data_IF_047463103625
#
_entry.id   IF_047463103625
#
_cell.length_a   1.000
_cell.length_b   1.000
_cell.length_c   1.000
_cell.angle_alpha   90.00
_cell.angle_beta   90.00
_cell.angle_gamma   90.00
#
_symmetry.space_group_name_H-M   'P 1'
#
loop_
_entity.id
_entity.type
_entity.pdbx_description
1 polymer ?
#
# COMPACT_ATOMS: atom_id res chain seq x y z
N UNK A 1 33.56 14.65 44.01
CA UNK A 1 32.77 13.66 45.06
C UNK A 1 31.25 13.82 44.53
N UNK A 2 30.19 13.44 43.97
CA UNK A 2 28.79 13.80 43.95
C UNK A 2 28.12 13.36 44.84
N UNK A 3 26.78 14.18 45.57
CA UNK A 3 26.03 14.29 46.12
C UNK A 3 25.20 12.79 46.22
N UNK A 4 24.73 12.07 46.99
CA UNK A 4 24.13 11.06 46.72
C UNK A 4 22.26 11.55 46.73
N UNK A 5 21.99 11.05 45.85
CA UNK A 5 20.45 11.57 44.90
C UNK A 5 19.79 10.63 46.28
N UNK A 6 18.83 11.85 46.46
CA UNK A 6 17.95 11.26 48.18
C UNK A 6 16.72 10.06 47.11
N UNK A 7 16.57 8.63 47.70
CA UNK A 7 16.27 7.43 47.43
C UNK A 7 14.78 7.94 47.63
N UNK A 8 14.14 7.52 46.27
CA UNK A 8 12.59 7.78 46.20
C UNK A 8 12.00 7.09 47.19
N UNK A 9 10.86 7.75 47.93
CA UNK A 9 10.07 7.34 48.93
C UNK A 9 9.21 5.98 48.31
N UNK A 10 9.20 5.55 49.26
CA UNK A 10 7.95 4.53 48.67
C UNK A 10 6.61 5.13 48.25
N UNK A 11 6.73 5.20 46.95
CA UNK A 11 5.44 5.39 46.15
C UNK A 11 4.44 4.78 46.63
N UNK A 12 3.25 5.35 46.99
CA UNK A 12 1.69 5.10 46.99
C UNK A 12 1.31 4.07 46.14
N UNK A 13 1.13 2.83 46.19
CA UNK A 13 1.13 2.10 45.13
C UNK A 13 -0.20 2.59 44.11
N UNK A 14 0.10 2.66 42.82
CA UNK A 14 -1.52 3.40 42.23
C UNK A 14 -2.92 2.68 42.54
N UNK A 15 -3.64 3.55 42.81
CA UNK A 15 -4.67 3.02 42.62
C UNK A 15 -5.27 2.32 41.96
N UNK A 16 -5.98 1.17 42.18
CA UNK A 16 -6.51 0.31 41.02
C UNK A 16 -7.40 0.91 40.21
N UNK A 17 -7.87 1.50 38.96
CA UNK A 17 -8.65 2.17 38.53
C UNK A 17 -10.46 1.67 38.95
N UNK A 18 -11.14 2.47 39.48
CA UNK A 18 -12.24 2.84 39.97
C UNK A 18 -13.11 2.54 38.42
N UNK A 19 -13.48 1.28 37.97
CA UNK A 19 -14.27 1.67 37.24
C UNK A 19 -15.97 1.97 37.70
N UNK A 20 -16.58 2.89 36.62
CA UNK A 20 -17.48 3.30 36.91
C UNK A 20 -19.04 2.31 36.59
N UNK A 21 -19.31 1.52 38.17
CA UNK A 21 -20.75 0.99 37.78
C UNK A 21 -21.60 0.77 37.11
N UNK A 22 -21.73 2.05 36.10
CA UNK A 22 -22.45 2.26 35.02
C UNK A 22 -22.28 3.04 34.16
N UNK A 23 -22.32 2.65 32.93
CA UNK A 23 -21.80 3.41 31.43
C UNK A 23 -22.41 4.60 31.56
N UNK A 24 -21.74 5.94 31.01
CA UNK A 24 -22.27 6.78 31.00
C UNK A 24 -23.59 7.33 30.36
N UNK A 25 -24.21 7.76 30.99
CA UNK A 25 -25.99 8.05 30.33
C UNK A 25 -26.19 8.65 28.81
N UNK A 26 -25.28 9.38 28.01
CA UNK A 26 -25.40 9.40 27.08
C UNK A 26 -24.84 8.84 26.00
N UNK A 27 -24.14 7.55 26.39
CA UNK A 27 -23.62 6.33 25.67
C UNK A 27 -25.17 5.24 25.71
N UNK A 28 -25.71 5.15 26.82
CA UNK A 28 -26.75 4.60 26.44
C UNK A 28 -28.33 5.24 25.71
N UNK A 29 -28.23 6.48 25.45
CA UNK A 29 -29.15 6.91 24.72
C UNK A 29 -29.05 6.80 23.12
N UNK A 30 -27.69 7.15 23.32
CA UNK A 30 -27.18 6.53 21.43
C UNK A 30 -27.46 5.24 21.46
N UNK A 31 -27.18 4.54 22.22
CA UNK A 31 -27.28 2.78 21.82
C UNK A 31 -29.43 2.53 21.71
N UNK A 32 -30.30 3.19 22.40
CA UNK A 32 -31.93 3.10 22.60
C UNK A 32 -31.93 4.26 21.38
N UNK A 33 -31.26 5.14 20.95
CA UNK A 33 -31.73 5.52 19.42
C UNK A 33 -31.18 4.51 18.08
N UNK A 34 -30.22 4.03 18.26
CA UNK A 34 -29.81 3.23 17.09
C UNK A 34 -30.85 1.78 17.14
N UNK A 35 -31.12 0.96 18.26
CA UNK A 35 -31.77 -0.19 18.07
C UNK A 35 -33.38 0.18 17.92
N UNK A 36 -33.98 1.49 18.02
CA UNK A 36 -35.05 2.11 17.97
C UNK A 36 -35.39 2.01 16.31
N UNK A 37 -34.13 2.97 15.45
CA UNK A 37 -33.71 3.56 14.30
C UNK A 37 -33.41 3.06 13.17
N UNK A 38 -32.70 1.57 13.43
CA UNK A 38 -32.22 0.28 12.60
C UNK A 38 -33.07 0.09 12.18
N UNK A 39 -34.07 -0.72 12.70
CA UNK A 39 -35.30 -1.70 12.03
C UNK A 39 -36.41 -1.04 11.26
N UNK A 40 -36.53 0.50 11.33
CA UNK A 40 -37.12 0.75 10.52
C UNK A 40 -36.42 1.76 9.42
N UNK A 41 -34.78 1.93 9.40
CA UNK A 41 -34.08 1.79 8.04
C UNK A 41 -34.03 1.21 6.98
N UNK A 42 -34.01 -0.48 7.52
CA UNK A 42 -34.06 -1.78 7.19
C UNK A 42 -35.34 -1.78 6.54
N UNK A 43 -37.06 -1.56 7.40
CA UNK A 43 -37.75 -1.80 6.25
C UNK A 43 -38.14 -0.69 5.30
N UNK A 44 -37.34 0.84 5.61
CA UNK A 44 -37.69 1.93 4.63
C UNK A 44 -36.57 1.41 3.40
N UNK A 45 -35.49 0.61 3.21
CA UNK A 45 -34.63 0.20 2.67
C UNK A 45 -35.47 -0.91 1.43
N UNK A 46 -35.53 -1.65 2.78
CA UNK A 46 -36.92 -2.84 1.98
C UNK A 46 -37.88 -2.66 0.82
N UNK A 47 -38.34 -1.26 1.34
CA UNK A 47 -39.73 -1.31 0.50
C UNK A 47 -39.34 -0.21 -0.90
N UNK A 48 -37.87 0.46 -0.64
CA UNK A 48 -37.48 0.61 -1.78
C UNK A 48 -36.77 -0.56 -2.61
N UNK A 49 -36.37 -0.98 -1.97
CA UNK A 49 -35.58 -2.50 -3.09
C UNK A 49 -37.13 -2.88 -3.83
N UNK A 50 -38.32 -3.11 -3.01
CA UNK A 50 -39.05 -3.68 -3.57
C UNK A 50 -39.88 -3.44 -4.78
N UNK A 51 -40.17 -1.45 -4.64
CA UNK A 51 -40.41 -0.47 -5.82
C UNK A 51 -39.60 -1.18 -7.37
N UNK A 52 -37.98 -1.00 -6.83
CA UNK A 52 -37.13 -0.98 -8.28
C UNK A 52 -37.32 -2.61 -8.66
N UNK A 53 -37.66 -3.53 -7.52
CA UNK A 53 -37.69 -5.17 -8.45
C UNK A 53 -39.34 -5.12 -9.31
N UNK A 54 -40.21 -4.64 -8.90
CA UNK A 54 -41.69 -4.08 -9.16
C UNK A 54 -41.55 -3.52 -10.66
N UNK A 55 -40.55 -2.25 -10.80
CA UNK A 55 -40.27 -1.81 -11.60
C UNK A 55 -39.17 -2.60 -12.88
N UNK A 56 -38.90 -3.11 -12.45
CA UNK A 56 -37.59 -3.92 -13.44
C UNK A 56 -38.56 -5.03 -13.83
N UNK A 57 -39.45 -5.86 -13.47
CA UNK A 57 -40.17 -6.87 -13.73
C UNK A 57 -41.09 -6.10 -15.40
N UNK A 58 -40.55 -7.43 -16.49
CA UNK A 58 -41.41 -6.65 -17.66
C UNK A 58 -39.82 -6.97 -18.58
N UNK A 59 -39.19 -6.28 -18.39
CA UNK A 59 -38.20 -6.29 -19.65
C UNK A 59 -37.23 -7.73 -19.56
N UNK A 60 -37.43 -7.96 -20.99
CA UNK A 60 -36.38 -8.98 -21.03
C UNK A 60 -34.59 -8.31 -21.68
N UNK A 61 -34.00 -8.93 -21.03
CA UNK A 61 -32.64 -8.84 -21.02
C UNK A 61 -31.96 -8.86 -22.27
N UNK A 62 -31.26 -8.71 -22.94
CA UNK A 62 -30.51 -8.65 -24.14
C UNK A 62 -29.41 -9.63 -23.82
N UNK A 63 -28.84 -10.58 -24.57
CA UNK A 63 -27.40 -10.82 -24.41
C UNK A 63 -26.40 -10.03 -24.82
N UNK A 64 -25.07 -9.88 -23.86
CA UNK A 64 -24.22 -8.88 -24.10
C UNK A 64 -23.27 -10.07 -25.29
N UNK A 65 -23.13 -11.00 -25.49
CA UNK A 65 -22.35 -11.53 -26.41
C UNK A 65 -23.29 -11.67 -28.02
N UNK A 66 -24.41 -11.88 -27.91
CA UNK A 66 -25.00 -11.98 -29.24
C UNK A 66 -26.74 -11.56 -29.69
N UNK A 67 -26.13 -10.78 -28.46
CA UNK A 67 -27.90 -9.34 -29.14
C UNK A 67 -29.35 -10.09 -28.61
N UNK A 68 -29.48 -11.34 -28.82
CA UNK A 68 -30.36 -12.10 -28.60
C UNK A 68 -31.33 -11.86 -27.39
N UNK A 69 -32.37 -12.19 -27.09
CA UNK A 69 -33.88 -11.73 -25.85
C UNK A 69 -33.37 -13.05 -24.91
N UNK A 70 -33.11 -13.11 -23.73
CA UNK A 70 -32.94 -13.67 -22.91
C UNK A 70 -33.85 -14.66 -22.56
N UNK A 71 -33.95 -15.85 -21.89
CA UNK A 71 -35.51 -16.54 -21.19
C UNK A 71 -35.06 -16.77 -19.44
N UNK A 72 -36.34 -16.14 -19.12
CA UNK A 72 -35.90 -16.30 -17.93
C UNK A 72 -36.10 -18.18 -17.56
N UNK A 73 -35.21 -18.38 -16.54
CA UNK A 73 -35.20 -19.86 -15.98
C UNK A 73 -35.89 -20.09 -14.96
N UNK A 74 -35.90 -19.42 -13.86
CA UNK A 74 -36.63 -19.21 -12.48
C UNK A 74 -36.10 -18.06 -12.12
N UNK A 75 -37.38 -17.56 -10.70
CA UNK A 75 -37.21 -16.76 -10.17
C UNK A 75 -37.25 -17.03 -8.29
N UNK A 76 -36.41 -16.65 -7.88
CA UNK A 76 -36.13 -17.01 -6.81
C UNK A 76 -35.93 -15.75 -5.29
N UNK A 77 -36.21 -15.79 -3.91
CA UNK A 77 -36.20 -15.11 -3.34
C UNK A 77 -34.33 -15.05 -3.15
N UNK A 78 -33.90 -14.10 -3.22
CA UNK A 78 -32.46 -13.71 -2.73
C UNK A 78 -32.29 -12.76 -1.88
N UNK A 79 -31.26 -13.54 -0.76
CA UNK A 79 -31.25 -12.33 0.56
C UNK A 79 -29.47 -11.71 0.32
N UNK A 80 -29.19 -10.68 0.64
CA UNK A 80 -28.07 -10.05 0.73
C UNK A 80 -27.55 -9.03 1.66
N UNK A 81 -26.60 -9.23 2.56
CA UNK A 81 -26.26 -8.11 3.53
C UNK A 81 -26.48 -6.88 3.29
N UNK A 82 -26.45 -5.83 3.91
CA UNK A 82 -26.44 -4.53 3.76
C UNK A 82 -26.14 -3.12 5.07
N UNK A 83 -26.09 -2.29 5.04
CA UNK A 83 -25.73 -1.40 6.40
C UNK A 83 -26.33 -1.56 7.43
N UNK A 84 -27.43 -1.29 7.01
CA UNK A 84 -28.59 -1.66 8.05
C UNK A 84 -29.11 -2.89 8.63
N UNK A 85 -28.52 -4.26 7.95
CA UNK A 85 -29.43 -5.45 8.03
C UNK A 85 -29.23 -6.18 6.84
N UNK A 86 -30.13 -7.07 6.60
CA UNK A 86 -30.55 -8.34 5.77
C UNK A 86 -31.09 -7.94 5.06
N UNK A 87 -31.47 -7.66 3.62
CA UNK A 87 -32.17 -7.50 2.33
C UNK A 87 -32.69 -8.69 1.93
N UNK A 88 -33.80 -8.64 1.14
CA UNK A 88 -34.54 -9.83 -0.04
C UNK A 88 -35.03 -9.13 -0.89
N UNK A 89 -35.28 -10.16 -2.07
CA UNK A 89 -36.24 -9.47 -3.00
C UNK A 89 -36.28 -10.58 -3.94
N UNK A 90 -37.52 -11.01 -4.85
CA UNK A 90 -37.69 -12.04 -5.86
C UNK A 90 -36.43 -11.33 -7.13
N UNK A 91 -35.58 -12.18 -7.27
CA UNK A 91 -34.75 -12.42 -8.39
C UNK A 91 -34.97 -13.17 -10.08
N UNK A 92 -35.29 -13.22 -10.77
CA UNK A 92 -35.39 -13.96 -12.09
C UNK A 92 -33.57 -13.72 -12.39
N UNK A 93 -33.21 -14.92 -12.94
CA UNK A 93 -32.43 -15.83 -13.12
C UNK A 93 -32.83 -15.98 -14.85
N UNK A 94 -32.02 -14.74 -15.55
CA UNK A 94 -32.01 -15.38 -17.61
C UNK A 94 -30.88 -15.69 -17.64
N UNK A 95 -30.97 -16.71 -18.73
CA UNK A 95 -30.44 -17.40 -19.64
C UNK A 95 -30.28 -16.96 -21.30
N UNK A 96 -29.08 -17.13 -22.01
CA UNK A 96 -28.94 -16.48 -23.68
C UNK A 96 -28.64 -18.43 -23.69
N UNK A 97 -29.76 -18.79 -24.58
CA UNK A 97 -29.87 -20.09 -25.40
C UNK A 97 -28.63 -20.55 -25.99
N UNK A 98 -27.99 -20.08 -27.07
CA UNK A 98 -27.01 -20.08 -27.70
C UNK A 98 -25.42 -19.76 -27.29
N UNK A 99 -25.54 -18.85 -26.04
CA UNK A 99 -24.03 -18.53 -25.58
C UNK A 99 -23.91 -19.22 -24.42
N UNK A 100 -25.25 -19.53 -23.09
CA UNK A 100 -25.20 -20.23 -22.10
C UNK A 100 -24.85 -19.13 -21.30
N UNK A 101 -24.73 -17.47 -21.49
CA UNK A 101 -24.75 -16.68 -20.70
C UNK A 101 -25.39 -16.56 -19.77
N UNK A 102 -25.83 -16.31 -18.46
CA UNK A 102 -26.57 -16.44 -17.26
C UNK A 102 -26.12 -15.04 -16.73
N UNK A 103 -27.29 -14.14 -16.53
CA UNK A 103 -27.71 -13.16 -15.43
C UNK A 103 -28.69 -12.50 -14.08
N UNK A 104 -28.43 -11.91 -13.64
CA UNK A 104 -29.65 -11.48 -12.41
C UNK A 104 -29.87 -10.05 -12.85
N UNK A 105 -30.65 -9.69 -13.70
CA UNK A 105 -30.43 -7.99 -14.17
C UNK A 105 -30.65 -7.66 -12.48
N UNK A 106 -31.48 -7.48 -11.61
CA UNK A 106 -32.15 -6.81 -10.82
C UNK A 106 -30.89 -6.91 -9.89
N UNK A 107 -30.29 -7.75 -9.59
CA UNK A 107 -28.96 -7.96 -8.56
C UNK A 107 -27.81 -6.63 -9.28
N UNK A 108 -27.53 -6.68 -10.36
CA UNK A 108 -26.88 -6.09 -11.32
C UNK A 108 -27.38 -4.61 -10.79
N UNK A 109 -28.69 -4.09 -11.25
CA UNK A 109 -29.46 -2.62 -10.99
C UNK A 109 -29.29 -1.96 -9.75
N UNK A 110 -29.16 -3.26 -9.07
CA UNK A 110 -28.78 -2.76 -7.19
C UNK A 110 -27.62 -2.47 -6.79
N UNK A 111 -26.90 -3.14 -7.76
CA UNK A 111 -25.47 -2.87 -7.40
C UNK A 111 -24.96 -4.10 -6.07
N UNK A 112 -25.95 -5.04 -5.80
CA UNK A 112 -25.55 -6.46 -5.16
C UNK A 112 -24.36 -7.05 -6.02
N UNK A 113 -23.17 -6.95 -4.90
CA UNK A 113 -22.03 -7.65 -5.18
C UNK A 113 -22.04 -9.07 -5.34
N UNK A 114 -20.64 -9.82 -5.83
CA UNK A 114 -20.92 -11.12 -5.99
C UNK A 114 -20.35 -11.95 -4.35
N UNK A 115 -21.42 -12.54 -3.71
CA UNK A 115 -21.48 -12.99 -2.24
C UNK A 115 -22.60 -12.43 -1.74
N UNK A 116 -23.00 -11.68 -2.34
CA UNK A 116 -24.36 -11.27 -1.76
C UNK A 116 -24.35 -10.15 -0.29
N UNK A 117 -23.62 -9.28 -1.03
CA UNK A 117 -23.11 -8.49 0.07
C UNK A 117 -23.63 -6.90 -0.52
N UNK A 118 -24.21 -5.85 -0.45
CA UNK A 118 -24.65 -4.51 -1.19
C UNK A 118 -23.36 -3.63 -1.00
N UNK A 119 -23.13 -3.35 -2.60
CA UNK A 119 -21.77 -2.71 -2.86
C UNK A 119 -21.37 -1.42 -1.93
N UNK A 120 -22.30 -0.86 -0.51
CA UNK A 120 -21.99 0.14 -0.14
C UNK A 120 -21.35 0.18 1.15
N UNK A 121 -21.96 -1.76 1.45
CA UNK A 121 -21.28 -2.21 2.85
C UNK A 121 -20.00 -3.14 2.37
N UNK A 122 -19.78 -3.77 0.90
CA UNK A 122 -18.66 -4.44 0.53
C UNK A 122 -17.20 -3.47 0.34
N UNK A 123 -17.54 -1.72 0.60
CA UNK A 123 -16.05 -0.95 0.00
C UNK A 123 -15.88 -0.58 1.62
N UNK A 124 -16.83 -0.74 2.63
CA UNK A 124 -16.61 -0.89 3.82
C UNK A 124 -16.04 -1.84 4.61
N UNK A 125 -16.57 -2.87 4.12
CA UNK A 125 -15.65 -4.13 4.69
C UNK A 125 -13.93 -4.36 3.88
N UNK A 126 -14.12 -3.82 2.69
CA UNK A 126 -12.71 -3.78 1.88
C UNK A 126 -11.80 -2.63 2.79
N UNK A 127 -12.39 -1.52 3.03
CA UNK A 127 -11.33 -0.82 3.94
C UNK A 127 -11.41 -1.52 5.09
N UNK A 128 -11.77 -2.07 6.13
CA UNK A 128 -11.37 -2.69 7.52
C UNK A 128 -10.49 -3.82 7.10
N UNK A 129 -10.53 -4.28 5.32
CA UNK A 129 -9.22 -5.18 5.35
C UNK A 129 -8.20 -4.80 4.79
N UNK A 130 -7.96 -3.57 4.59
CA UNK A 130 -7.32 -2.84 3.88
C UNK A 130 -6.02 -2.43 5.10
N UNK A 131 -6.83 -1.82 6.75
CA UNK A 131 -6.67 -1.59 7.47
C UNK A 131 -6.25 -2.62 8.77
N UNK A 132 -6.53 -3.60 8.51
CA UNK A 132 -6.65 -4.57 9.91
C UNK A 132 -6.24 -6.13 9.17
N UNK A 133 -5.89 -7.13 9.90
CA UNK A 133 -6.56 -8.26 9.63
C UNK A 133 -7.68 -9.03 9.62
N UNK A 134 -8.27 -9.67 9.04
CA UNK A 134 -9.34 -10.20 8.66
C UNK A 134 -10.26 -10.36 9.76
N UNK A 135 -9.64 -11.38 10.84
CA UNK A 135 -10.48 -11.97 11.98
C UNK A 135 -11.10 -10.45 12.62
N UNK A 136 -9.95 -9.42 12.83
CA UNK A 136 -9.82 -7.58 13.60
C UNK A 136 -11.07 -7.14 12.78
N UNK A 137 -10.39 -7.49 11.77
CA UNK A 137 -11.64 -6.56 10.19
C UNK A 137 -13.48 -7.14 10.80
N UNK A 138 -13.26 -8.63 10.77
CA UNK A 138 -14.80 -8.83 11.36
C UNK A 138 -15.52 -8.20 12.60
N UNK A 139 -14.48 -8.23 13.25
CA UNK A 139 -14.80 -8.11 14.76
C UNK A 139 -14.66 -6.26 14.66
N UNK A 140 -14.51 -5.77 14.17
CA UNK A 140 -14.57 -3.99 13.54
C UNK A 140 -16.15 -3.81 12.63
N UNK A 141 -16.50 -4.47 12.18
CA UNK A 141 -17.88 -4.56 10.93
C UNK A 141 -18.59 -4.68 12.38
N UNK A 142 -18.60 -5.82 13.32
CA UNK A 142 -19.65 -6.12 14.43
C UNK A 142 -19.90 -4.52 14.85
N UNK A 143 -18.72 -4.28 15.51
CA UNK A 143 -18.50 -3.47 16.71
C UNK A 143 -18.59 -1.59 16.16
N UNK A 144 -18.24 -1.45 14.80
CA UNK A 144 -19.15 0.26 13.93
C UNK A 144 -19.94 -0.26 13.59
N UNK A 145 -20.11 -0.83 12.50
CA UNK A 145 -21.51 -1.24 11.98
C UNK A 145 -22.76 -2.08 12.05
N UNK A 146 -22.57 -2.94 13.27
CA UNK A 146 -23.69 -3.64 13.99
C UNK A 146 -23.25 -5.01 12.60
N UNK A 147 -22.51 -4.95 12.03
CA UNK A 147 -22.94 -6.17 11.02
C UNK A 147 -22.16 -7.56 11.07
N UNK A 148 -22.68 -9.17 11.47
CA UNK A 148 -21.90 -10.10 11.49
C UNK A 148 -21.57 -10.22 10.33
N UNK A 149 -20.44 -10.56 9.91
CA UNK A 149 -19.57 -11.43 8.78
C UNK A 149 -18.45 -11.76 9.40
N UNK A 150 -18.41 -12.80 8.56
CA UNK A 150 -16.84 -13.79 8.96
C UNK A 150 -15.81 -13.92 8.67
N UNK A 151 -14.50 -13.65 9.15
CA UNK A 151 -13.22 -13.38 8.57
C UNK A 151 -13.23 -13.75 6.77
N UNK A 152 -13.41 -15.02 6.44
CA UNK A 152 -13.46 -15.49 4.95
C UNK A 152 -14.70 -14.67 3.93
N UNK A 153 -15.65 -14.41 4.59
CA UNK A 153 -16.62 -13.35 4.20
C UNK A 153 -15.59 -12.37 3.50
N UNK A 154 -15.33 -10.89 4.49
CA UNK A 154 -14.22 -9.95 4.05
C UNK A 154 -13.28 -10.29 3.22
N UNK A 155 -12.72 -11.41 3.28
CA UNK A 155 -11.43 -11.92 2.75
C UNK A 155 -12.05 -11.91 1.50
N UNK A 156 -13.31 -12.84 0.79
CA UNK A 156 -13.80 -12.41 -0.44
C UNK A 156 -14.32 -11.68 -0.95
N UNK A 157 -14.56 -10.34 0.07
CA UNK A 157 -15.23 -9.09 -0.80
C UNK A 157 -14.03 -8.59 -0.86
N UNK A 158 -12.83 -8.02 0.09
CA UNK A 158 -11.72 -7.62 -0.37
C UNK A 158 -10.70 -8.38 -1.42
N UNK A 159 -10.63 -9.34 -1.92
CA UNK A 159 -10.46 -9.97 -2.96
C UNK A 159 -10.53 -9.88 -4.39
N UNK A 160 -12.04 -9.86 -4.50
CA UNK A 160 -12.73 -8.83 -5.62
C UNK A 160 -12.89 -7.29 -5.89
N UNK A 161 -13.15 -7.10 -5.18
CA UNK A 161 -12.32 -5.27 -4.87
C UNK A 161 -11.29 -4.99 -5.30
N UNK A 162 -10.18 -5.66 -4.76
CA UNK A 162 -8.89 -5.60 -4.55
C UNK A 162 -8.05 -5.93 -6.11
N UNK A 163 -9.17 -7.06 -7.34
CA UNK A 163 -9.09 -7.63 -8.15
C UNK A 163 -9.53 -6.77 -8.90
N UNK A 164 -10.94 -6.04 -8.87
CA UNK A 164 -10.72 -4.78 -9.91
C UNK A 164 -9.87 -3.57 -9.89
N UNK A 165 -9.33 -3.01 -8.82
CA UNK A 165 -8.28 -2.16 -8.24
C UNK A 165 -6.90 -2.55 -9.37
N UNK A 166 -6.56 -3.54 -8.78
CA UNK A 166 -5.61 -4.05 -9.59
C UNK A 166 -5.60 -3.82 -11.08
N UNK A 167 -6.90 -4.33 -11.50
CA UNK A 167 -6.98 -4.48 -13.09
C UNK A 167 -7.17 -3.30 -13.59
N UNK A 168 -7.77 -2.22 -12.98
CA UNK A 168 -7.28 -1.22 -13.14
C UNK A 168 -6.21 0.00 -13.24
N UNK A 169 -5.69 -0.31 -11.82
CA UNK A 169 -3.89 -0.13 -12.30
C UNK A 169 -3.22 -0.53 -13.15
N UNK A 170 -3.13 -2.11 -13.63
CA UNK A 170 -2.72 -2.18 -14.43
C UNK A 170 -3.29 -1.84 -16.13
N UNK A 171 -4.27 -1.83 -16.47
CA UNK A 171 -5.21 -1.21 -17.77
C UNK A 171 -4.52 0.28 -17.64
N UNK A 172 -4.29 0.97 -16.39
CA UNK A 172 -4.12 2.46 -16.99
C UNK A 172 -2.67 2.34 -17.43
N UNK A 173 -1.43 1.49 -16.54
CA UNK A 173 -0.25 1.29 -17.08
C UNK A 173 -0.25 1.07 -18.63
N UNK A 174 -0.51 0.33 -19.09
CA UNK A 174 -0.41 -0.08 -20.67
C UNK A 174 -1.51 1.12 -21.17
N UNK A 175 -2.23 1.37 -20.70
CA UNK A 175 -2.30 2.85 -21.52
C UNK A 175 -1.53 3.79 -21.66
N UNK A 176 -1.21 4.05 -20.83
CA UNK A 176 0.06 5.14 -21.30
C UNK A 176 1.21 4.44 -21.63
N UNK A 177 1.89 3.17 -21.86
CA UNK A 177 2.89 2.72 -22.53
C UNK A 177 2.59 3.15 -23.87
N UNK A 178 1.25 2.10 -24.36
CA UNK A 178 1.01 2.11 -25.30
C UNK A 178 0.83 3.64 -26.31
N UNK A 179 0.14 4.22 -25.18
CA UNK A 179 -0.32 5.66 -25.89
C UNK A 179 1.27 6.43 -25.65
N UNK A 180 1.69 6.58 -27.01
CA UNK A 180 2.17 7.52 -27.70
C UNK A 180 1.25 9.04 -27.55
N UNK A 181 0.88 9.19 -26.52
CA UNK A 181 -0.20 10.42 -26.50
C UNK A 181 0.10 11.36 -26.58
N UNK A 182 0.55 12.43 -27.73
CA UNK A 182 0.33 13.33 -27.73
C UNK A 182 -0.43 14.53 -27.13
N UNK A 183 -1.54 13.82 -25.89
CA UNK A 183 -2.76 14.73 -24.93
C UNK A 183 -1.76 15.48 -24.52
N UNK A 184 -0.95 16.84 -24.68
CA UNK A 184 -0.85 18.23 -24.04
C UNK A 184 -1.85 17.99 -22.70
N UNK A 185 -0.76 18.42 -21.61
CA UNK A 185 -1.19 18.61 -20.17
C UNK A 185 -2.17 19.69 -20.39
N UNK A 186 -3.55 19.40 -19.51
CA UNK A 186 -4.54 20.70 -19.46
C UNK A 186 -3.96 21.84 -18.22
N UNK A 187 -2.81 21.21 -18.07
CA UNK A 187 -2.43 22.34 -17.11
C UNK A 187 -0.89 21.80 -17.29
N UNK A 188 0.27 23.06 -17.20
CA UNK A 188 1.52 23.36 -17.03
C UNK A 188 1.92 22.48 -16.16
N UNK A 189 3.05 21.44 -16.59
CA UNK A 189 3.41 20.58 -16.01
C UNK A 189 4.36 21.12 -14.74
N UNK A 190 4.59 20.47 -13.67
CA UNK A 190 5.74 21.24 -12.43
C UNK A 190 6.98 21.25 -13.17
N UNK A 191 7.67 22.27 -12.98
CA UNK A 191 9.26 22.31 -13.48
C UNK A 191 10.61 21.33 -13.06
N UNK A 192 10.00 20.49 -11.61
CA UNK A 192 10.38 19.30 -11.40
C UNK A 192 9.35 18.36 -10.64
N UNK A 193 9.40 17.13 -10.44
CA UNK A 193 8.94 16.16 -9.34
C UNK A 193 9.82 15.31 -8.75
N UNK A 194 9.93 14.47 -7.74
CA UNK A 194 10.84 13.63 -7.10
C UNK A 194 9.74 12.31 -6.98
N UNK A 195 10.97 11.53 -6.90
CA UNK A 195 10.80 9.92 -7.08
C UNK A 195 11.44 9.86 -6.37
N UNK A 196 10.92 8.90 -5.36
CA UNK A 196 11.76 8.13 -4.35
C UNK A 196 11.61 6.38 -5.05
N UNK A 197 12.05 5.49 -4.95
CA UNK A 197 12.04 4.36 -4.91
C UNK A 197 12.94 3.71 -4.38
N UNK A 198 12.15 2.06 -3.38
CA UNK A 198 13.30 1.38 -2.95
C UNK A 198 11.96 -0.10 -2.91
N UNK A 199 12.68 -1.15 -2.61
CA UNK A 199 12.25 -2.65 -2.26
C UNK A 199 11.95 -2.76 -1.07
N UNK A 200 11.03 -4.22 -0.92
CA UNK A 200 11.14 -4.58 0.30
C UNK A 200 10.58 -6.46 0.37
N UNK A 201 11.16 -6.78 1.29
CA UNK A 201 11.20 -8.08 1.25
C UNK A 201 9.65 -8.27 1.72
N UNK A 202 8.60 -9.51 1.21
CA UNK A 202 7.42 -9.93 2.04
C UNK A 202 7.36 -11.38 1.68
N UNK A 203 7.14 -11.99 3.14
CA UNK A 203 6.86 -13.33 3.35
C UNK A 203 5.73 -14.16 2.46
N UNK A 204 5.76 -14.89 1.58
CA UNK A 204 5.19 -15.92 0.28
C UNK A 204 4.60 -16.98 1.45
N UNK A 205 3.24 -17.46 0.46
CA UNK A 205 2.51 -18.54 1.27
C UNK A 205 3.73 -19.98 0.43
N UNK A 206 3.89 -21.01 1.15
CA UNK A 206 4.15 -22.27 0.79
C UNK A 206 3.32 -22.69 -0.24
N UNK A 207 3.06 -23.24 -1.20
CA UNK A 207 2.19 -23.72 -1.65
C UNK A 207 1.79 -25.14 -0.95
N UNK A 208 1.40 -25.60 -0.49
CA UNK A 208 0.68 -26.84 0.21
C UNK A 208 -0.13 -27.53 -0.94
N UNK A 209 0.13 -28.49 -1.59
CA UNK A 209 -0.89 -28.82 -2.23
C UNK A 209 -1.36 -30.04 -0.90
N UNK A 210 -2.58 -28.99 -0.45
CA UNK A 210 -3.74 -29.21 0.60
C UNK A 210 -4.13 -30.84 -0.02
N UNK A 211 -4.11 -31.81 -0.20
CA UNK A 211 -4.50 -33.24 -0.62
C UNK A 211 -5.49 -33.25 0.42
N UNK A 212 -6.99 -33.35 0.09
CA UNK A 212 -8.04 -33.78 1.04
C UNK A 212 -7.95 -34.79 1.67
N UNK A 213 -8.05 -34.41 3.05
CA UNK A 213 -7.99 -35.13 4.33
C UNK A 213 -8.75 -36.28 4.33
N UNK A 214 -7.80 -37.75 4.07
CA UNK A 214 -8.80 -38.82 4.39
C UNK A 214 -8.87 -38.77 5.93
N UNK A 215 -10.10 -39.62 6.24
CA UNK A 215 -10.63 -39.07 7.97
C UNK A 215 -9.32 -40.70 8.55
N UNK A 216 -8.67 -39.80 9.42
CA UNK A 216 -7.55 -40.88 10.28
C UNK A 216 -5.99 -40.64 9.85
N UNK A 217 -6.12 -39.67 8.72
CA UNK A 217 -4.85 -39.24 8.57
C UNK A 217 -3.83 -37.95 8.82
N UNK A 218 -2.91 -38.63 9.50
CA UNK A 218 -1.49 -37.69 10.34
C UNK A 218 -1.30 -36.40 9.37
N UNK A 219 -1.18 -34.99 9.27
CA UNK A 219 -0.95 -34.71 8.41
C UNK A 219 0.74 -34.30 8.74
N UNK A 220 1.25 -34.82 7.96
CA UNK A 220 2.83 -34.21 8.21
C UNK A 220 2.84 -32.57 8.90
N UNK A 221 4.28 -32.49 9.74
CA UNK A 221 4.66 -31.07 10.14
C UNK A 221 3.93 -29.89 9.08
N UNK A 222 4.25 -28.54 9.22
CA UNK A 222 3.76 -27.84 8.66
C UNK A 222 5.79 -27.48 8.05
N UNK A 223 5.47 -27.32 6.67
CA UNK A 223 6.77 -27.41 6.10
C UNK A 223 7.97 -25.93 6.81
N UNK A 224 8.78 -26.40 6.92
CA UNK A 224 10.01 -25.18 7.61
C UNK A 224 9.87 -24.28 6.55
N UNK A 225 9.56 -23.24 7.00
CA UNK A 225 9.69 -22.22 5.79
C UNK A 225 11.21 -22.19 5.67
N UNK A 226 11.52 -22.47 3.90
CA UNK A 226 12.94 -22.60 3.79
C UNK A 226 13.20 -21.06 3.32
N UNK A 227 14.55 -20.68 3.27
CA UNK A 227 14.92 -19.26 2.82
C UNK A 227 14.81 -19.50 1.52
N UNK A 228 14.24 -18.44 0.89
CA UNK A 228 13.21 -17.94 -0.50
C UNK A 228 11.86 -18.13 -1.09
N UNK A 229 11.24 -17.98 0.32
CA UNK A 229 9.77 -17.72 0.08
C UNK A 229 9.11 -16.76 0.36
N UNK A 230 10.29 -15.34 -0.15
CA UNK A 230 9.95 -14.15 -0.24
C UNK A 230 9.94 -13.31 -1.36
N UNK A 231 9.17 -12.43 -1.67
CA UNK A 231 8.99 -11.49 -2.69
C UNK A 231 9.48 -10.34 -2.83
N UNK A 232 9.75 -9.62 -3.49
CA UNK A 232 10.14 -8.17 -3.38
C UNK A 232 8.77 -7.44 -3.61
N UNK A 233 8.52 -6.65 -2.67
CA UNK A 233 7.54 -5.42 -2.91
C UNK A 233 8.29 -4.05 -3.25
N UNK A 234 7.92 -3.60 -4.56
CA UNK A 234 8.70 -2.39 -5.05
C UNK A 234 7.55 -1.02 -4.78
N UNK A 235 8.12 -0.34 -4.32
CA UNK A 235 7.54 0.91 -3.19
C UNK A 235 8.23 2.26 -4.41
N UNK A 236 7.40 3.33 -4.66
CA UNK A 236 7.89 4.49 -5.03
C UNK A 236 6.81 5.44 -4.23
N UNK A 237 7.38 6.53 -3.95
CA UNK A 237 6.90 7.99 -4.35
C UNK A 237 6.73 9.15 -4.78
N UNK A 238 5.77 9.60 -5.31
CA UNK A 238 5.88 10.89 -5.88
C UNK A 238 5.62 11.94 -5.46
N UNK A 239 6.51 12.83 -5.42
CA UNK A 239 5.95 14.30 -4.64
C UNK A 239 6.49 15.76 -5.52
N UNK A 240 6.30 16.77 -5.16
CA UNK A 240 6.28 17.77 -5.88
C UNK A 240 7.18 18.57 -4.58
N UNK A 241 8.35 18.90 -5.23
CA UNK A 241 9.78 19.89 -3.97
C UNK A 241 9.31 20.96 -3.73
N UNK A 242 8.21 21.63 -4.31
CA UNK A 242 7.75 23.00 -3.78
C UNK A 242 6.82 22.65 -2.85
N UNK A 243 5.90 21.33 -2.16
CA UNK A 243 5.08 21.14 -1.83
C UNK A 243 5.88 20.99 -0.28
N UNK A 244 6.60 21.33 0.22
CA UNK A 244 7.26 20.91 1.55
C UNK A 244 7.22 22.21 2.16
N UNK A 245 6.31 22.04 3.53
CA UNK A 245 6.35 22.92 4.68
C UNK A 245 7.57 22.72 5.99
N UNK A 246 8.28 23.68 6.18
CA UNK A 246 8.66 23.81 7.45
C UNK A 246 7.81 23.75 8.76
N UNK A 247 8.20 22.42 9.64
CA UNK A 247 7.28 21.70 10.68
C UNK A 247 7.87 22.80 11.97
N UNK A 248 8.78 22.57 11.95
CA UNK A 248 10.10 23.09 13.08
C UNK A 248 11.41 23.65 12.28
N UNK A 249 12.26 24.75 12.83
CA UNK A 249 13.63 24.78 12.13
C UNK A 249 14.43 24.12 11.93
N UNK A 250 14.51 24.34 10.93
CA UNK A 250 15.59 23.21 9.75
C UNK A 250 14.38 21.79 9.56
N UNK A 251 13.44 21.72 10.00
CA UNK A 251 12.88 20.40 9.53
C UNK A 251 11.69 20.75 8.81
N UNK A 252 11.66 20.39 7.23
CA UNK A 252 10.90 20.05 6.38
C UNK A 252 10.20 19.12 6.00
N UNK A 253 8.58 18.90 5.80
CA UNK A 253 7.51 17.67 5.73
C UNK A 253 6.95 18.16 4.74
N UNK A 254 6.35 17.13 3.78
CA UNK A 254 6.16 16.99 2.34
C UNK A 254 4.44 16.89 2.96
N UNK A 255 3.65 17.63 2.05
CA UNK A 255 2.37 17.92 2.58
C UNK A 255 1.60 16.59 1.63
N UNK A 256 1.75 16.63 0.41
CA UNK A 256 1.10 15.91 -0.46
C UNK A 256 2.31 14.87 -0.97
N UNK A 257 2.06 13.62 -0.87
CA UNK A 257 2.54 12.14 -2.25
C UNK A 257 1.55 11.56 -2.90
N UNK A 258 1.95 10.78 -3.64
CA UNK A 258 2.02 9.93 -4.01
C UNK A 258 2.44 8.27 -4.25
N UNK A 259 1.62 7.37 -3.83
CA UNK A 259 2.09 6.30 -3.19
C UNK A 259 1.82 5.69 -4.68
N UNK A 260 3.09 4.26 -5.14
CA UNK A 260 2.79 3.55 -6.24
C UNK A 260 3.16 2.02 -5.56
N UNK A 261 3.23 1.02 -5.70
CA UNK A 261 3.37 0.04 -5.40
C UNK A 261 3.23 -1.12 -6.37
N UNK A 262 4.42 -2.70 -6.32
CA UNK A 262 3.82 -3.68 -6.92
C UNK A 262 4.39 -4.44 -6.22
N UNK A 263 4.18 -6.06 -6.60
CA UNK A 263 4.55 -6.98 -6.61
C UNK A 263 5.20 -7.74 -8.11
N UNK A 264 6.60 -7.08 -8.04
CA UNK A 264 6.50 -7.10 -9.65
C UNK A 264 8.04 -6.78 -9.33
N UNK A 265 8.54 -6.77 -10.90
CA UNK A 265 9.86 -6.60 -11.31
C UNK A 265 10.06 -5.02 -11.17
N UNK A 266 11.35 -4.58 -11.77
CA UNK A 266 11.69 -3.25 -12.10
C UNK A 266 10.92 -2.30 -13.37
N UNK A 267 10.47 -3.32 -14.15
CA UNK A 267 9.78 -2.62 -15.34
C UNK A 267 8.23 -2.07 -14.94
N UNK A 268 7.70 -2.53 -14.21
CA UNK A 268 6.58 -3.05 -13.54
C UNK A 268 6.00 -2.02 -12.61
N UNK A 269 7.37 -1.37 -11.73
CA UNK A 269 7.15 -0.24 -10.79
C UNK A 269 7.23 1.16 -11.66
N UNK A 270 8.13 0.93 -12.51
CA UNK A 270 8.74 2.20 -13.28
C UNK A 270 7.35 2.34 -14.38
N UNK A 271 6.62 1.37 -14.70
CA UNK A 271 5.89 2.09 -15.69
C UNK A 271 4.27 2.36 -14.94
N UNK A 272 4.43 1.85 -13.94
CA UNK A 272 2.83 2.40 -13.00
C UNK A 272 3.74 4.07 -12.45
N UNK A 273 4.49 4.20 -11.81
CA UNK A 273 5.00 5.52 -11.80
C UNK A 273 5.13 6.82 -12.84
N UNK A 274 5.33 5.74 -13.72
CA UNK A 274 5.17 6.76 -14.79
C UNK A 274 3.57 7.22 -15.38
N UNK A 275 2.96 6.18 -15.26
CA UNK A 275 1.29 5.86 -15.84
C UNK A 275 0.61 7.19 -14.70
N UNK A 276 1.49 6.77 -13.60
CA UNK A 276 1.01 7.94 -11.94
C UNK A 276 1.32 9.10 -12.45
N UNK A 277 2.11 9.36 -13.37
CA UNK A 277 2.65 10.71 -13.42
C UNK A 277 1.85 11.58 -14.41
N UNK A 278 1.66 10.87 -15.14
CA UNK A 278 0.87 11.24 -16.47
C UNK A 278 -0.94 11.84 -15.95
N UNK A 279 -1.16 10.42 -15.03
CA UNK A 279 -2.88 10.85 -14.71
C UNK A 279 -2.68 12.18 -13.87
N UNK A 280 -1.28 12.30 -12.90
CA UNK A 280 -1.48 13.95 -12.09
C UNK A 280 -0.91 15.05 -12.57
N UNK A 281 -0.53 14.75 -14.49
CA UNK A 281 -0.18 16.09 -15.26
C UNK A 281 1.13 15.92 -14.20
N UNK A 282 2.03 15.71 -13.92
CA UNK A 282 3.26 15.60 -13.17
C UNK A 282 4.25 15.78 -14.14
N UNK A 283 4.40 15.12 -15.11
CA UNK A 283 5.33 14.82 -16.06
C UNK A 283 4.80 15.53 -17.51
N UNK A 284 6.55 16.70 -17.95
CA UNK A 284 5.81 17.23 -19.37
C UNK A 284 7.31 17.48 -19.82
N UNK A 285 7.58 17.54 -21.03
CA UNK A 285 8.77 18.08 -21.95
C UNK A 285 9.88 18.80 -21.09
N UNK A 286 9.48 19.83 -20.50
CA UNK A 286 10.71 20.41 -19.80
C UNK A 286 10.42 19.87 -18.17
N UNK A 287 10.01 18.68 -18.14
CA UNK A 287 9.94 18.85 -16.25
C UNK A 287 11.15 17.46 -15.86
N UNK A 288 11.84 18.29 -15.15
CA UNK A 288 12.83 17.03 -14.17
C UNK A 288 12.21 16.00 -13.51
N UNK A 289 12.54 15.24 -13.82
CA UNK A 289 12.12 13.92 -12.57
C UNK A 289 13.32 13.78 -12.03
N UNK A 290 13.73 13.68 -10.40
CA UNK A 290 14.68 13.56 -9.45
C UNK A 290 14.38 12.41 -9.32
N UNK A 291 14.89 11.36 -9.52
CA UNK A 291 15.25 10.10 -8.32
C UNK A 291 16.00 10.16 -7.62
N UNK A 292 15.42 9.84 -6.42
CA UNK A 292 16.25 9.06 -5.24
C UNK A 292 16.34 7.56 -4.89
N UNK A 293 17.39 7.29 -4.59
CA UNK A 293 17.20 5.74 -4.19
C UNK A 293 18.16 5.34 -3.59
N UNK A 294 18.76 4.14 -3.36
CA UNK A 294 19.80 3.36 -2.32
C UNK A 294 20.86 2.94 -3.12
N UNK A 295 21.10 3.23 -4.46
CA UNK A 295 22.33 2.87 -5.07
C UNK A 295 22.28 1.52 -6.00
N UNK A 296 20.74 0.99 -5.76
CA UNK A 296 20.44 -0.43 -6.42
C UNK A 296 20.75 -0.15 -7.89
N UNK A 297 21.34 -1.20 -8.72
CA UNK A 297 21.09 -1.23 -10.45
C UNK A 297 20.01 -1.09 -11.23
N UNK A 298 19.05 -1.77 -10.54
CA UNK A 298 18.00 -1.50 -11.09
C UNK A 298 17.28 -0.35 -11.22
N UNK A 299 17.27 0.63 -10.15
CA UNK A 299 16.79 1.69 -10.18
C UNK A 299 17.23 2.43 -11.60
N UNK A 300 18.78 2.74 -11.36
CA UNK A 300 19.57 3.57 -12.05
C UNK A 300 19.25 3.13 -13.32
N UNK A 301 18.97 1.72 -14.28
CA UNK A 301 18.94 0.74 -15.27
C UNK A 301 17.82 1.83 -15.69
N UNK A 302 16.50 1.85 -15.07
CA UNK A 302 15.42 2.35 -15.45
C UNK A 302 15.00 4.09 -15.24
N UNK A 303 15.50 4.59 -14.22
CA UNK A 303 15.90 5.94 -14.84
C UNK A 303 15.90 6.56 -15.97
N UNK A 304 16.59 5.72 -17.11
CA UNK A 304 16.67 5.90 -18.02
C UNK A 304 15.85 6.20 -19.02
N UNK A 305 14.35 6.02 -18.69
CA UNK A 305 13.18 6.40 -18.99
C UNK A 305 12.85 7.90 -19.63
N UNK A 306 12.96 8.31 -18.50
CA UNK A 306 13.31 10.40 -18.18
C UNK A 306 13.80 10.57 -18.97
N UNK A 307 13.85 11.24 -20.15
CA UNK A 307 15.13 12.19 -21.12
C UNK A 307 15.77 13.04 -20.10
N UNK A 308 14.93 13.84 -19.15
CA UNK A 308 14.78 15.28 -18.37
C UNK A 308 14.99 14.34 -16.98
N UNK A 309 15.90 14.20 -16.22
CA UNK A 309 16.60 13.38 -14.74
C UNK A 309 17.32 13.77 -14.21
N UNK A 310 17.62 13.79 -12.67
CA UNK A 310 18.62 13.97 -12.03
C UNK A 310 18.51 12.70 -11.06
N UNK A 311 19.85 11.99 -11.36
CA UNK A 311 19.84 11.04 -10.06
C UNK A 311 20.92 11.36 -9.04
N UNK A 312 19.85 10.60 -7.91
CA UNK A 312 20.48 11.15 -6.35
C UNK A 312 20.75 10.28 -5.19
N UNK A 313 21.61 9.62 -5.79
CA UNK A 313 22.21 8.53 -4.35
C UNK A 313 21.20 8.91 -2.71
N UNK A 314 20.96 8.21 -2.49
CA UNK A 314 20.49 8.74 -1.15
C UNK A 314 21.18 9.02 0.17
N UNK A 315 21.89 10.07 0.85
CA UNK A 315 22.40 10.82 1.65
C UNK A 315 22.66 9.49 2.78
N UNK A 316 21.24 9.39 3.57
CA UNK A 316 21.85 8.46 5.00
C UNK A 316 22.08 6.98 4.47
N UNK A 317 21.61 6.55 3.16
CA UNK A 317 22.38 5.29 3.04
C UNK A 317 24.03 5.06 2.73
N UNK A 318 24.39 6.66 2.17
CA UNK A 318 25.72 6.60 1.84
C UNK A 318 26.31 6.71 2.85
N UNK A 319 25.80 7.29 4.06
CA UNK A 319 26.64 7.55 5.54
C UNK A 319 26.39 5.76 6.52
N UNK A 320 24.77 5.30 5.83
CA UNK A 320 25.05 4.10 6.60
C UNK A 320 26.52 2.59 6.20
N UNK A 321 26.47 3.20 4.73
CA UNK A 321 27.83 2.48 4.69
C UNK A 321 28.96 3.13 4.92
N UNK A 322 29.40 4.60 5.43
CA UNK A 322 30.37 4.44 6.18
C UNK A 322 30.21 4.41 7.64
N UNK A 323 29.36 4.01 8.53
CA UNK A 323 28.97 3.56 9.65
C UNK A 323 29.56 2.36 9.89
N UNK A 324 29.42 1.23 9.00
CA UNK A 324 29.59 0.03 9.02
C UNK A 324 31.05 -0.26 8.73
N UNK A 325 31.92 0.72 7.59
CA UNK A 325 33.03 0.91 8.10
C UNK A 325 33.56 1.23 9.48
N UNK A 326 33.50 2.17 9.68
CA UNK A 326 33.71 3.37 11.26
C UNK A 326 33.81 1.81 12.40
N UNK A 327 32.22 1.52 12.66
CA UNK A 327 32.24 0.66 13.75
C UNK A 327 33.85 -1.07 13.59
N UNK A 328 33.82 -0.90 12.39
CA UNK A 328 34.62 -2.42 12.26
C UNK A 328 35.43 -1.46 12.56
N UNK A 329 36.25 -0.66 12.32
CA UNK A 329 37.64 -0.04 12.56
C UNK A 329 37.90 0.78 13.99
N UNK A 330 36.79 1.13 14.73
CA UNK A 330 37.00 2.00 15.69
C UNK A 330 35.90 1.04 17.21
N UNK A 331 35.56 0.22 16.36
CA UNK A 331 34.67 -0.48 17.42
C UNK A 331 33.11 0.20 17.90
N UNK A 332 32.10 -0.78 17.85
CA UNK A 332 30.77 -0.36 17.85
C UNK A 332 30.11 0.52 18.98
N UNK A 333 29.72 1.81 18.77
CA UNK A 333 29.10 2.53 19.70
C UNK A 333 30.58 3.29 20.59
N UNK A 334 31.51 3.34 19.96
CA UNK A 334 32.95 4.43 19.65
C UNK A 334 32.73 6.32 19.44
N UNK A 335 33.36 6.85 19.93
CA UNK A 335 33.27 8.36 20.13
C UNK A 335 33.94 8.57 18.43
N UNK A 336 34.90 7.53 18.67
CA UNK A 336 36.20 7.88 17.35
C UNK A 336 35.47 7.62 16.00
N UNK A 337 34.23 6.82 15.72
CA UNK A 337 33.48 6.39 14.73
C UNK A 337 32.51 7.56 14.47
N UNK A 338 31.73 7.91 15.62
CA UNK A 338 30.80 8.96 15.47
C UNK A 338 31.43 9.63 15.13
N UNK A 339 32.61 10.75 15.55
CA UNK A 339 33.53 11.93 14.82
C UNK A 339 33.71 11.58 13.73
N UNK A 340 34.36 10.72 13.29
CA UNK A 340 34.72 10.03 11.84
C UNK A 340 33.82 10.13 11.00
N UNK A 341 32.37 9.74 11.14
CA UNK A 341 31.33 9.51 10.29
C UNK A 341 30.96 10.75 10.36
N UNK A 342 30.47 12.00 11.18
CA UNK A 342 29.58 13.09 11.12
C UNK A 342 30.81 14.02 10.47
N UNK A 343 32.20 13.71 10.03
CA UNK A 343 32.93 14.46 9.38
C UNK A 343 33.08 14.16 8.05
N UNK A 344 32.88 13.11 7.46
CA UNK A 344 32.98 12.37 6.33
C UNK A 344 31.39 13.12 6.02
N UNK A 345 30.00 12.24 6.57
CA UNK A 345 29.03 13.10 6.00
C UNK A 345 28.62 14.48 5.71
N UNK A 346 29.79 15.35 6.44
CA UNK A 346 29.46 16.63 6.40
C UNK A 346 30.30 17.09 5.20
N UNK A 347 31.35 16.26 4.81
CA UNK A 347 32.51 16.43 3.56
C UNK A 347 31.45 15.81 2.34
N UNK A 348 30.59 15.16 2.30
CA UNK A 348 29.68 14.28 1.38
C UNK A 348 28.81 15.52 1.14
N UNK A 349 27.89 15.92 2.43
CA UNK A 349 26.87 17.20 2.02
C UNK A 349 27.52 18.61 1.29
N UNK A 350 28.63 18.68 1.99
CA UNK A 350 29.69 19.62 0.77
C UNK A 350 29.87 19.40 -0.34
N UNK A 351 29.59 18.06 -1.18
CA UNK A 351 29.68 18.08 -2.48
C UNK A 351 31.13 17.61 -2.49
N UNK A 352 31.97 17.12 -1.68
CA UNK A 352 33.17 16.90 -1.53
C UNK A 352 33.80 15.77 -1.66
N UNK A 353 32.78 14.40 -2.73
CA UNK A 353 33.05 13.25 -2.45
C UNK A 353 33.84 12.81 -3.33
N UNK A 354 35.05 13.49 -4.48
CA UNK A 354 36.40 13.00 -4.90
C UNK A 354 37.20 13.20 -3.53
N UNK A 355 37.23 14.31 -2.93
CA UNK A 355 38.79 14.45 -1.86
C UNK A 355 37.90 13.17 -0.74
N UNK A 356 36.57 13.04 -0.36
CA UNK A 356 36.70 11.88 0.64
C UNK A 356 37.10 10.55 0.07
N UNK A 357 37.12 10.27 -1.15
CA UNK A 357 37.38 8.92 -1.91
C UNK A 357 38.79 8.86 -1.87
N UNK A 358 39.44 10.23 -2.11
CA UNK A 358 41.09 10.19 -2.07
C UNK A 358 41.48 10.32 -0.78
N UNK A 359 40.90 10.47 0.20
CA UNK A 359 41.08 10.22 1.70
C UNK A 359 41.34 8.88 2.24
N UNK A 360 39.72 8.21 1.37
CA UNK A 360 39.80 6.92 1.91
C UNK A 360 40.89 5.84 1.00
N UNK A 361 41.20 6.46 0.13
CA UNK A 361 42.42 5.25 -0.69
C UNK A 361 43.83 5.61 0.18
N UNK A 362 43.80 6.56 0.85
CA UNK A 362 45.38 6.65 2.10
C UNK A 362 44.83 5.66 3.07
N UNK A 363 44.12 5.66 3.73
CA UNK A 363 43.96 4.58 4.52
C UNK A 363 44.96 3.22 4.80
N UNK A 364 45.32 2.74 5.87
CA UNK A 364 46.15 1.58 5.63
C UNK A 364 45.43 0.88 6.96
N UNK A 365 44.36 -0.34 6.42
CA UNK A 365 43.59 -0.76 7.41
C UNK A 365 44.74 -2.35 7.49
N UNK A 366 44.77 -2.45 9.14
CA UNK A 366 45.43 -3.44 9.53
C UNK A 366 45.00 -4.94 9.59
N UNK A 367 43.81 -5.39 9.14
CA UNK A 367 43.36 -6.37 9.04
C UNK A 367 42.43 -6.81 7.20
N UNK A 368 42.53 -7.75 7.14
CA UNK A 368 42.11 -8.16 5.61
C UNK A 368 40.59 -7.86 5.53
N UNK A 369 39.60 -7.88 6.37
CA UNK A 369 38.34 -7.56 6.39
C UNK A 369 38.03 -6.34 6.65
N UNK A 370 38.92 -4.85 7.39
CA UNK A 370 38.92 -3.52 6.99
C UNK A 370 39.45 -3.48 5.89
N UNK A 371 40.11 -4.34 4.99
CA UNK A 371 40.78 -3.72 3.82
C UNK A 371 39.45 -3.91 3.04
N UNK A 372 38.74 -5.16 2.55
CA UNK A 372 37.79 -5.77 2.77
C UNK A 372 36.47 -4.32 2.29
N UNK A 373 35.99 -4.25 3.63
CA UNK A 373 34.78 -3.52 3.90
C UNK A 373 35.43 -1.73 3.16
N UNK A 374 37.00 -1.29 3.66
CA UNK A 374 37.46 -0.03 3.15
C UNK A 374 37.08 0.07 1.69
N UNK A 375 37.66 -1.11 1.01
CA UNK A 375 37.53 -1.14 -0.76
C UNK A 375 36.16 -1.56 -1.28
N UNK A 376 34.89 -2.03 -0.51
CA UNK A 376 33.54 -1.29 -0.58
C UNK A 376 33.02 -0.35 -0.99
N UNK A 377 33.22 0.28 0.63
CA UNK A 377 33.02 1.61 0.39
C UNK A 377 33.79 2.71 -0.78
N UNK A 378 34.73 2.60 -0.81
CA UNK A 378 35.72 3.04 -1.61
C UNK A 378 35.27 2.77 -3.65
N UNK A 379 34.64 1.75 -3.67
CA UNK A 379 34.35 1.46 -5.14
C UNK A 379 32.52 1.96 -4.64
N UNK A 380 31.84 1.78 -3.96
CA UNK A 380 30.51 1.98 -4.01
C UNK A 380 30.43 3.99 -3.85
N UNK A 381 31.47 4.64 -2.99
CA UNK A 381 31.34 5.72 -3.49
C UNK A 381 31.80 6.44 -5.09
N UNK A 382 32.66 5.77 -5.77
CA UNK A 382 33.44 5.97 -6.45
C UNK A 382 32.45 5.92 -7.79
N UNK A 383 31.46 5.00 -7.60
CA UNK A 383 30.65 4.11 -8.98
C UNK A 383 29.21 5.04 -8.96
N UNK A 384 28.72 5.78 -7.47
CA UNK A 384 27.60 6.89 -7.64
C UNK A 384 28.08 8.28 -7.13
N UNK A 385 29.81 8.46 -7.45
CA UNK A 385 29.89 9.78 -7.33
C UNK A 385 28.99 10.57 -8.26
N UNK A 386 28.67 10.28 -9.05
CA UNK A 386 28.19 11.13 -10.25
C UNK A 386 26.75 11.30 -9.42
N UNK A 387 26.08 10.94 -8.65
CA UNK A 387 24.96 10.74 -7.80
C UNK A 387 24.69 11.44 -6.54
N UNK A 388 26.47 11.77 -6.18
CA UNK A 388 26.78 12.44 -4.51
C UNK A 388 26.81 13.93 -4.29
N UNK A 389 26.09 14.78 -5.31
CA UNK A 389 26.29 16.17 -5.86
C UNK A 389 25.34 16.91 -4.64
N UNK A 390 25.62 16.38 -3.65
CA UNK A 390 24.32 16.79 -2.55
C UNK A 390 24.29 18.59 -2.31
N UNK A 391 25.63 19.16 -2.34
CA UNK A 391 25.38 20.46 -2.61
C UNK A 391 24.79 21.31 -3.44
N UNK A 392 24.66 20.44 -4.77
CA UNK A 392 24.09 21.39 -5.70
C UNK A 392 22.74 21.32 -5.65
N UNK A 393 22.21 19.70 -5.23
CA UNK A 393 20.85 19.16 -5.29
C UNK A 393 20.13 20.16 -4.22
N UNK A 394 20.47 20.69 -2.93
CA UNK A 394 20.15 20.87 -2.14
C UNK A 394 19.83 22.78 -2.36
N UNK A 395 20.53 23.36 -3.18
CA UNK A 395 20.61 24.48 -3.66
C UNK A 395 19.56 24.62 -4.83
N UNK A 396 19.01 23.29 -5.40
CA UNK A 396 17.81 23.37 -6.48
C UNK A 396 16.56 22.70 -5.63
N UNK A 397 17.07 22.71 -4.45
CA UNK A 397 15.55 22.67 -3.43
C UNK A 397 15.21 21.16 -2.94
N UNK A 398 16.01 20.25 -3.99
CA UNK A 398 15.44 18.95 -4.04
C UNK A 398 15.94 18.17 -2.96
N UNK A 399 15.13 17.39 -2.38
CA UNK A 399 15.57 16.57 -0.90
C UNK A 399 17.14 15.33 -1.36
N UNK A 400 17.68 15.04 -0.42
CA UNK A 400 18.81 14.32 -0.48
C UNK A 400 18.80 12.77 0.10
N UNK A 401 17.46 12.90 0.51
CA UNK A 401 17.18 10.88 1.38
C UNK A 401 15.57 10.50 0.88
N UNK A 402 15.60 9.36 1.11
CA UNK A 402 14.42 8.33 0.88
C UNK A 402 13.66 8.15 1.86
N UNK A 403 13.84 9.14 3.32
CA UNK A 403 12.58 9.14 4.17
C UNK A 403 11.31 9.04 3.80
N UNK A 404 11.10 9.63 2.86
CA UNK A 404 9.31 9.24 2.74
C UNK A 404 9.55 8.39 1.36
N UNK A 405 10.39 7.46 1.07
CA UNK A 405 9.77 6.23 0.89
C UNK A 405 9.63 5.06 1.69
N UNK A 406 10.74 5.35 2.90
CA UNK A 406 10.80 4.37 3.79
C UNK A 406 9.44 4.91 4.68
N UNK A 407 9.33 5.60 4.79
CA UNK A 407 7.62 5.99 5.67
C UNK A 407 6.55 5.74 4.33
N UNK A 408 6.68 5.62 3.45
CA UNK A 408 6.23 4.78 2.46
C UNK A 408 6.11 3.29 2.75
N UNK A 409 6.78 2.77 2.41
CA UNK A 409 7.15 1.24 2.94
C UNK A 409 6.38 0.74 4.29
N UNK A 410 7.08 1.55 5.69
CA UNK A 410 6.14 1.50 6.90
C UNK A 410 4.44 1.42 6.85
N UNK A 411 4.41 2.68 6.07
CA UNK A 411 2.53 2.71 5.96
C UNK A 411 1.61 1.59 5.07
N UNK A 412 2.55 1.63 3.61
CA UNK A 412 2.05 0.54 2.90
C UNK A 412 2.39 -1.01 3.11
N UNK A 413 3.40 -1.25 3.55
CA UNK A 413 3.82 -2.86 3.45
C UNK A 413 3.51 -3.38 5.03
N UNK A 414 4.46 -2.81 5.73
CA UNK A 414 4.72 -2.93 7.43
C UNK A 414 3.35 -2.98 7.83
N UNK A 415 2.61 -2.00 7.75
CA UNK A 415 1.33 -1.80 9.27
C UNK A 415 0.34 -2.93 8.92
N UNK A 416 0.47 -3.71 7.30
CA UNK A 416 -0.76 -4.62 7.25
C UNK A 416 -0.18 -5.98 6.46
N UNK A 417 0.85 -6.01 6.01
CA UNK A 417 1.63 -7.16 5.36
C UNK A 417 2.88 -7.61 6.80
N UNK A 418 3.37 -7.47 7.11
CA UNK A 418 4.32 -8.07 8.50
C UNK A 418 4.24 -7.98 9.22
N UNK A 419 3.15 -8.36 9.86
CA UNK A 419 2.98 -8.64 11.07
C UNK A 419 3.02 -10.15 11.71
N UNK A 420 3.21 -10.34 12.81
CA UNK A 420 3.58 -11.78 12.94
C UNK A 420 2.68 -12.99 12.77
N UNK A 421 3.44 -13.87 11.84
CA UNK A 421 3.24 -14.90 11.33
C UNK A 421 1.97 -14.54 9.88
N UNK A 422 2.26 -13.54 9.84
CA UNK A 422 1.62 -13.24 8.25
C UNK A 422 2.45 -14.34 6.66
N UNK A 423 1.57 -14.51 5.76
CA UNK A 423 2.16 -15.09 4.67
C UNK A 423 0.84 -14.75 3.56
N UNK A 424 1.94 -14.41 2.27
CA UNK A 424 0.50 -14.07 1.36
C UNK A 424 0.86 -14.94 0.26
N UNK A 425 -0.46 -15.14 -0.68
CA UNK A 425 -0.35 -15.32 -1.86
C UNK A 425 -0.09 -14.56 -2.81
N UNK A 426 0.55 -14.51 -3.94
CA UNK A 426 1.10 -13.54 -5.01
C UNK A 426 -0.30 -12.37 -5.49
N UNK A 427 -1.36 -13.50 -5.46
CA UNK A 427 -2.89 -12.57 -6.24
C UNK A 427 -3.72 -11.89 -5.34
N UNK A 428 -3.01 -13.08 -3.82
CA UNK A 428 -4.03 -11.86 -2.40
C UNK A 428 -3.24 -10.41 -1.98
N UNK A 429 -1.82 -10.97 -2.03
CA UNK A 429 -1.01 -9.88 -1.39
C UNK A 429 -1.02 -8.40 -2.69
N UNK A 430 -0.95 -8.53 -4.08
CA UNK A 430 -1.80 -7.73 -5.20
C UNK A 430 -2.66 -6.41 -5.02
N UNK A 431 -4.07 -7.68 -4.31
CA UNK A 431 -5.06 -7.12 -4.67
C UNK A 431 -5.66 -7.12 -3.48
N UNK A 432 -4.56 -7.08 -2.32
CA UNK A 432 -5.06 -6.12 -1.05
C UNK A 432 -4.02 -5.00 -1.09
N UNK A 433 -2.66 -5.01 -1.97
CA UNK A 433 -2.00 -3.40 -2.19
C UNK A 433 -2.52 -2.78 -2.94
N UNK A 434 -3.31 -2.88 -3.36
CA UNK A 434 -4.41 -2.18 -4.85
C UNK A 434 -5.24 -1.50 -3.79
N UNK A 435 -6.64 -2.15 -3.27
CA UNK A 435 -6.79 -1.55 -2.04
C UNK A 435 -6.28 -0.42 -0.92
N UNK A 436 -5.63 -1.01 -0.61
CA UNK A 436 -4.41 -0.38 0.11
C UNK A 436 -3.96 1.00 -0.31
N UNK A 437 -3.13 1.25 -1.68
CA UNK A 437 -2.95 2.24 -2.47
C UNK A 437 -3.76 3.31 -2.47
N UNK A 438 -5.17 2.95 -2.67
CA UNK A 438 -6.36 3.91 -3.45
C UNK A 438 -7.23 4.27 -1.69
N UNK A 439 -6.56 3.47 -0.56
CA UNK A 439 -6.93 4.25 0.85
C UNK A 439 -5.73 5.40 1.17
N UNK A 440 -4.66 4.94 0.63
CA UNK A 440 -3.54 6.10 1.64
C UNK A 440 -3.10 7.07 0.63
N UNK A 441 -3.50 6.78 -1.18
CA UNK A 441 -3.51 7.86 -1.92
C UNK A 441 -5.00 8.74 -2.16
N UNK A 442 -5.84 8.60 -0.82
CA UNK A 442 -7.27 9.45 -0.92
C UNK A 442 -7.94 9.43 -2.24
N UNK A 443 -8.28 7.75 -2.43
CA UNK A 443 -8.42 7.58 -3.88
C UNK A 443 -9.85 6.52 -3.83
N UNK A 444 -10.32 6.43 -2.69
CA UNK A 444 -11.41 5.47 -2.17
C UNK A 444 -12.08 5.77 -3.05
N UNK A 445 -12.79 6.72 -3.32
CA UNK A 445 -14.10 6.94 -4.42
C UNK A 445 -14.37 5.94 -5.64
N UNK A 446 -12.88 5.83 -5.85
CA UNK A 446 -12.64 5.26 -7.23
C UNK A 446 -13.26 3.88 -7.67
N UNK A 447 -13.75 3.31 -6.29
CA UNK A 447 -14.52 1.70 -5.72
C UNK A 447 -15.81 1.88 -6.33
N UNK A 448 -16.15 3.12 -6.35
CA UNK A 448 -17.91 3.55 -6.69
C UNK A 448 -17.89 3.49 -8.19
N UNK A 449 -17.03 3.48 -8.98
CA UNK A 449 -16.75 3.36 -10.53
C UNK A 449 -16.60 1.84 -10.41
N UNK A 450 -15.96 0.88 -10.04
CA UNK A 450 -15.09 -0.19 -10.30
C UNK A 450 -16.21 -1.32 -9.58
N UNK A 451 -16.42 -1.97 -10.75
CA UNK A 451 -18.06 -3.52 -10.10
C UNK A 451 -16.52 -4.52 -9.90
N UNK A 452 -17.19 -4.76 -8.73
CA UNK A 452 -16.59 -6.66 -8.58
C UNK A 452 -16.19 -7.34 -9.44
N UNK A 453 -14.99 -7.83 -9.35
CA UNK A 453 -15.08 -9.07 -10.44
C UNK A 453 -15.09 -10.56 -10.38
N UNK A 454 -15.94 -11.03 -11.00
CA UNK A 454 -16.02 -12.62 -10.58
C UNK A 454 -14.58 -13.11 -10.59
N UNK A 455 -13.80 -14.17 -9.50
CA UNK A 455 -13.01 -14.35 -9.25
C UNK A 455 -12.89 -16.24 -9.92
N UNK A 456 -12.44 -16.58 -10.79
CA UNK A 456 -12.72 -18.01 -11.16
C UNK A 456 -11.94 -18.85 -10.06
#
# INVERSE_FOLDING_TARGET
MPKPQPRPEPGIPPARPVLADDPPRFLLLEREVEIEFRPQMLAALQRKVSTVAETAQGTLPLCPHCGRPMRCQDTRSVSWLARCGCLHAPVSRYRCSPCRYECRPLLDLLGVEPGRVSGALARLLALLAAVAPYPLAARLAWLLLGVTISPMGIWRVAQRLGEAAARHDEALSRYHADSRSTGAPTQAAPPAVVLGVDGCSLGMQVRSTRRHRKQGETLPPLPVIEEGHFREVKTGVLLLPSERVETSPGRRSVVRRFLVTCLGDADAIFARLYAQLRELGWVGAQTVVVIVGDGAEWIWNRATMFVRRCEILDFWHAVEHAWEFAQLRYGEGSAQADHWVHALAEDLRAGKVKQVVARLKRLRPKTPELQESLQALIRYYTDNAGRMRYDEYLRLGYGIGSGAVESAHKQVVQARFRQAGMRWSEAGARRLLALRLLLLNDNWALLDRLRMVSLA
#
